data_IF_207186588418
#
_entry.id   IF_207186588418
#
_cell.length_a   1.000
_cell.length_b   1.000
_cell.length_c   1.000
_cell.angle_alpha   90.00
_cell.angle_beta   90.00
_cell.angle_gamma   90.00
#
_symmetry.space_group_name_H-M   'P 1'
#
loop_
_entity.id
_entity.type
_entity.pdbx_description
1 polymer ?
#
# COMPACT_ATOMS: atom_id res chain seq x y z
N UNK A 1 13.14 15.68 12.19
CA UNK A 1 13.72 15.15 10.75
C UNK A 1 12.33 14.34 10.25
N UNK A 2 12.12 14.95 9.40
CA UNK A 2 10.86 14.08 8.58
C UNK A 2 11.75 12.94 7.48
N UNK A 3 11.05 11.93 7.07
CA UNK A 3 11.38 10.19 6.17
C UNK A 3 11.39 11.54 4.83
N UNK A 4 10.52 12.58 4.66
CA UNK A 4 10.13 13.21 3.53
C UNK A 4 11.68 14.08 2.69
N UNK A 5 12.51 14.06 3.95
CA UNK A 5 13.33 15.27 3.31
C UNK A 5 14.73 14.19 3.42
N UNK A 6 14.91 13.09 3.28
CA UNK A 6 15.61 12.18 2.93
C UNK A 6 16.49 11.93 1.51
N UNK A 7 17.07 12.00 1.22
CA UNK A 7 17.86 12.12 -0.45
C UNK A 7 18.52 10.19 -0.64
N UNK A 8 18.32 9.90 0.45
CA UNK A 8 18.57 7.93 0.71
C UNK A 8 17.66 6.90 0.90
N UNK A 9 17.91 6.27 0.51
CA UNK A 9 16.57 5.21 0.59
C UNK A 9 16.78 4.68 2.29
N UNK A 10 15.40 4.83 2.34
CA UNK A 10 15.48 4.47 4.10
C UNK A 10 14.73 3.20 4.11
N UNK A 11 15.29 1.96 4.83
CA UNK A 11 14.32 0.57 4.97
C UNK A 11 13.96 1.00 6.78
N UNK A 12 12.89 0.52 7.01
CA UNK A 12 12.06 0.27 8.42
C UNK A 12 11.60 -1.13 8.36
N UNK A 13 13.31 -1.64 9.53
CA UNK A 13 12.55 -3.38 9.64
C UNK A 13 11.74 -3.12 10.79
N UNK A 14 10.58 -4.07 10.88
CA UNK A 14 9.59 -4.25 11.95
C UNK A 14 10.40 -5.44 12.30
N UNK A 15 11.44 -5.83 13.18
CA UNK A 15 12.23 -7.28 13.46
C UNK A 15 11.91 -6.70 15.17
N UNK A 16 11.61 -8.55 15.77
CA UNK A 16 12.70 -8.53 17.04
C UNK A 16 10.68 -9.08 17.84
N UNK A 17 9.70 -8.75 17.45
CA UNK A 17 8.60 -9.40 17.96
C UNK A 17 8.28 -10.71 17.40
N UNK A 18 7.60 -12.09 17.84
CA UNK A 18 7.09 -12.81 17.01
C UNK A 18 5.36 -12.39 17.38
N UNK A 19 4.99 -11.51 17.94
CA UNK A 19 3.99 -11.03 18.02
C UNK A 19 3.43 -10.10 17.06
N UNK A 20 2.23 -11.39 16.59
CA UNK A 20 2.05 -10.53 15.58
C UNK A 20 0.76 -8.85 15.57
N UNK A 21 -0.04 -8.97 17.12
CA UNK A 21 -0.59 -7.86 17.11
C UNK A 21 0.54 -6.78 17.30
N UNK A 22 1.81 -6.91 18.08
CA UNK A 22 2.51 -5.89 17.98
C UNK A 22 3.14 -5.17 16.64
N UNK A 23 2.92 -6.19 15.70
CA UNK A 23 3.64 -5.75 14.06
C UNK A 23 2.70 -4.75 13.56
N UNK A 24 1.72 -5.47 13.44
CA UNK A 24 0.41 -4.38 13.31
C UNK A 24 0.47 -3.08 14.06
N UNK A 25 0.52 -2.91 14.84
CA UNK A 25 0.77 -1.45 16.03
C UNK A 25 1.72 -0.79 15.19
N UNK A 26 2.67 -1.50 15.30
CA UNK A 26 3.64 -0.51 14.61
C UNK A 26 3.84 -0.44 13.38
N UNK A 27 3.38 -1.12 12.21
CA UNK A 27 3.20 -0.84 11.38
C UNK A 27 2.45 0.12 10.96
N UNK A 28 1.15 0.19 11.87
CA UNK A 28 -0.34 1.54 11.98
C UNK A 28 0.48 2.52 12.09
N UNK A 29 1.04 2.78 13.32
CA UNK A 29 2.50 3.53 13.75
C UNK A 29 3.20 4.33 12.33
N UNK A 30 3.91 3.70 12.50
CA UNK A 30 4.98 4.56 10.97
C UNK A 30 3.89 4.70 9.85
N UNK A 31 2.96 4.06 9.55
CA UNK A 31 2.15 4.13 8.09
C UNK A 31 1.15 5.82 8.82
N UNK A 32 0.85 5.86 9.96
CA UNK A 32 0.08 6.87 10.08
C UNK A 32 0.77 7.90 10.41
N UNK A 33 1.98 7.90 10.56
CA UNK A 33 3.32 9.16 11.06
C UNK A 33 3.39 9.62 9.38
N UNK A 34 3.98 8.68 8.40
CA UNK A 34 3.97 8.87 6.88
C UNK A 34 3.05 9.31 6.62
N UNK A 35 1.82 9.27 6.65
CA UNK A 35 0.68 9.83 6.39
C UNK A 35 0.09 11.59 6.95
N UNK A 36 0.74 11.81 8.23
CA UNK A 36 0.66 12.50 9.06
C UNK A 36 1.61 13.63 8.43
N UNK A 37 2.91 12.96 8.17
CA UNK A 37 3.68 14.10 7.89
C UNK A 37 4.11 14.19 5.77
N UNK A 38 2.90 13.78 5.11
CA UNK A 38 2.62 14.12 4.14
C UNK A 38 2.08 15.12 3.55
N UNK A 39 0.86 15.38 4.44
CA UNK A 39 0.48 16.88 4.39
C UNK A 39 1.05 18.08 4.45
N UNK A 40 2.26 18.05 5.80
CA UNK A 40 3.15 18.86 5.90
C UNK A 40 3.93 19.38 4.96
N UNK A 41 3.74 18.34 4.03
CA UNK A 41 5.18 18.50 3.07
C UNK A 41 4.09 19.46 1.68
N UNK A 42 3.15 19.54 1.98
CA UNK A 42 2.09 20.47 0.94
C UNK A 42 2.08 19.61 -0.68
N UNK A 43 1.08 20.04 -1.71
CA UNK A 43 1.12 19.62 -3.14
C UNK A 43 2.63 19.81 -3.70
N UNK A 44 2.56 18.80 -4.40
CA UNK A 44 3.48 18.62 -5.09
C UNK A 44 3.28 18.36 -6.89
N UNK A 45 3.98 18.64 -7.93
CA UNK A 45 3.81 18.40 -9.28
C UNK A 45 4.06 17.15 -9.82
N UNK A 46 4.94 16.62 -9.25
CA UNK A 46 5.58 15.44 -9.34
C UNK A 46 6.02 14.23 -8.40
N UNK A 47 6.02 12.94 -8.45
CA UNK A 47 6.29 11.98 -7.81
C UNK A 47 7.61 12.43 -7.24
N UNK A 48 8.37 12.36 -6.46
CA UNK A 48 9.31 12.58 -5.53
C UNK A 48 9.55 11.26 -4.75
N UNK A 49 8.86 10.85 -4.54
CA UNK A 49 9.45 9.68 -3.07
C UNK A 49 8.37 7.98 -3.67
N UNK A 50 8.93 7.16 -3.46
CA UNK A 50 7.99 5.58 -3.22
C UNK A 50 8.07 4.84 -2.10
N UNK A 51 6.80 4.95 -1.32
CA UNK A 51 6.78 4.09 -0.43
C UNK A 51 6.60 2.67 -0.08
N UNK A 52 7.19 2.00 -0.33
CA UNK A 52 6.98 0.27 -0.46
C UNK A 52 6.55 -0.09 0.94
N UNK A 53 5.69 -0.51 0.71
CA UNK A 53 5.45 -2.07 1.78
C UNK A 53 5.09 -3.30 1.67
N UNK A 54 6.16 -4.11 1.93
CA UNK A 54 5.98 -5.28 1.48
C UNK A 54 5.28 -6.07 3.10
N UNK A 55 5.09 -7.26 2.52
CA UNK A 55 3.80 -8.02 3.39
C UNK A 55 2.46 -7.02 4.28
N UNK A 56 2.17 -6.02 2.99
CA UNK A 56 1.19 -5.32 3.63
C UNK A 56 0.17 -6.11 4.05
N UNK A 57 -0.60 -7.28 3.70
CA UNK A 57 -1.60 -7.71 4.33
C UNK A 57 -1.43 -7.15 6.13
N UNK A 58 -0.37 -7.00 6.29
CA UNK A 58 0.02 -7.39 8.03
C UNK A 58 -0.45 -5.85 8.41
N UNK A 59 -0.84 -4.43 7.43
CA UNK A 59 -1.62 -3.11 7.54
C UNK A 59 -2.71 -3.61 7.26
N UNK A 60 -3.44 -4.40 5.89
CA UNK A 60 -4.09 -4.37 5.00
C UNK A 60 -5.53 -4.18 5.59
N UNK A 61 -5.98 -4.18 6.89
CA UNK A 61 -7.18 -3.61 7.38
C UNK A 61 -7.22 -2.25 7.85
N UNK A 62 -5.97 -1.48 7.88
CA UNK A 62 -6.29 -0.27 8.27
C UNK A 62 -6.90 0.36 6.93
N UNK A 63 -8.18 1.26 7.05
CA UNK A 63 -8.75 2.09 6.33
C UNK A 63 -7.63 3.40 6.12
N UNK A 64 -6.63 3.36 7.10
CA UNK A 64 -5.56 4.34 6.45
C UNK A 64 -5.00 3.98 5.18
N UNK A 65 -4.45 3.22 4.97
CA UNK A 65 -3.83 2.52 3.46
C UNK A 65 -4.64 2.64 2.54
N UNK A 66 -5.68 2.43 2.38
CA UNK A 66 -6.92 3.09 0.79
C UNK A 66 -6.96 4.24 0.67
N UNK A 67 -7.15 5.23 2.18
CA UNK A 67 -7.17 7.22 2.17
C UNK A 67 -5.78 7.34 1.43
N UNK A 68 -4.92 6.52 1.95
CA UNK A 68 -3.09 7.54 1.43
C UNK A 68 -3.17 7.35 0.16
N UNK A 69 -3.70 5.67 -0.35
CA UNK A 69 -3.87 4.95 -2.10
C UNK A 69 -4.32 6.57 -2.67
N UNK A 70 -5.61 6.86 -1.92
CA UNK A 70 -6.23 8.05 -2.98
C UNK A 70 -5.68 9.59 -3.22
N UNK A 71 -5.03 9.87 -2.22
CA UNK A 71 -4.19 11.20 -1.83
C UNK A 71 -2.68 11.25 -2.01
N UNK A 72 -2.13 10.21 -1.85
CA UNK A 72 -0.20 10.37 -1.88
C UNK A 72 0.02 11.11 -3.00
N UNK A 73 -0.24 10.68 -4.04
CA UNK A 73 0.21 11.25 -5.52
C UNK A 73 -0.28 12.95 -5.51
N UNK A 74 -0.76 13.27 -4.94
CA UNK A 74 -1.10 15.07 -4.93
C UNK A 74 -0.24 15.23 -3.94
N UNK A 75 0.77 14.63 -3.08
CA UNK A 75 1.63 14.81 -2.62
C UNK A 75 3.05 14.50 -3.04
N UNK A 76 2.97 13.97 -4.52
CA UNK A 76 4.23 13.58 -4.85
C UNK A 76 4.82 12.17 -4.20
N UNK A 77 3.91 11.44 -3.62
CA UNK A 77 4.12 10.30 -3.15
C UNK A 77 3.51 8.60 -4.14
N UNK A 78 4.31 7.98 -4.49
CA UNK A 78 3.95 6.94 -4.98
C UNK A 78 3.89 5.67 -3.87
N UNK A 79 2.95 5.00 -3.53
CA UNK A 79 2.25 4.17 -2.88
C UNK A 79 2.61 2.57 -3.71
N UNK A 80 3.39 1.47 -3.12
CA UNK A 80 3.85 0.55 -3.43
C UNK A 80 3.02 -0.41 -2.98
N UNK A 81 2.38 -1.64 -2.63
CA UNK A 81 2.12 -2.17 -1.71
C UNK A 81 2.22 -3.84 -2.11
N UNK A 82 2.78 -4.91 -1.96
CA UNK A 82 3.22 -6.02 -1.80
C UNK A 82 2.49 -6.73 -0.99
N UNK A 83 2.17 -7.76 -1.70
CA UNK A 83 1.45 -8.91 -0.92
C UNK A 83 1.44 -10.14 -0.98
N UNK A 84 1.46 -11.24 -0.52
CA UNK A 84 1.06 -12.60 -0.96
C UNK A 84 -0.37 -13.05 -0.78
N UNK A 85 -1.46 -12.35 -0.07
CA UNK A 85 -2.92 -12.71 -0.10
C UNK A 85 -3.74 -11.59 -0.44
N UNK A 86 -4.31 -11.61 -1.88
CA UNK A 86 -5.55 -10.56 -2.00
C UNK A 86 -6.68 -9.94 -1.14
N UNK A 87 -6.89 -11.35 -0.60
CA UNK A 87 -8.22 -11.12 0.17
C UNK A 87 -8.35 -10.83 1.11
N UNK A 88 -6.78 -10.46 1.72
CA UNK A 88 -6.73 -9.33 3.19
C UNK A 88 -7.08 -7.58 3.29
N UNK A 89 -7.04 -7.55 1.72
CA UNK A 89 -6.95 -5.73 1.42
C UNK A 89 -8.44 -5.69 1.76
N UNK A 90 -8.83 -4.45 2.41
CA UNK A 90 -10.31 -4.12 2.12
C UNK A 90 -10.62 -3.42 0.66
N UNK A 91 -11.80 -4.14 0.36
CA UNK A 91 -11.89 -3.87 -1.14
C UNK A 91 -11.68 -2.35 -1.99
N UNK A 92 -12.19 -1.39 -0.79
CA UNK A 92 -11.98 0.21 -1.56
C UNK A 92 -10.30 0.37 -1.88
N UNK A 93 -9.55 -0.59 -1.16
CA UNK A 93 -8.12 -0.44 -2.12
C UNK A 93 -8.09 -0.46 -3.69
N UNK A 94 -8.30 -1.40 -3.95
CA UNK A 94 -8.76 -2.16 -5.25
C UNK A 94 -9.51 -0.90 -6.88
N UNK A 95 -9.87 -0.15 -5.95
CA UNK A 95 -10.59 1.27 -6.36
C UNK A 95 -9.95 2.26 -6.31
N UNK A 96 -8.64 1.90 -5.73
CA UNK A 96 -7.89 3.14 -5.39
C UNK A 96 -6.73 2.98 -6.05
N UNK A 97 -5.94 2.13 -6.42
CA UNK A 97 -4.58 1.50 -6.96
C UNK A 97 -5.37 1.77 -8.69
N UNK A 98 -4.12 2.29 -9.30
CA UNK A 98 -4.05 2.48 -10.65
C UNK A 98 -3.45 1.89 -11.22
N UNK A 99 -2.63 0.68 -10.70
CA UNK A 99 -2.02 -0.27 -11.19
C UNK A 99 -1.82 -1.48 -10.32
N UNK A 100 -1.82 -2.90 -11.36
CA UNK A 100 -1.73 -4.16 -10.57
C UNK A 100 -0.89 -4.75 -11.29
N UNK A 101 0.09 -5.55 -10.67
CA UNK A 101 1.29 -6.62 -10.80
C UNK A 101 1.13 -7.84 -10.07
N UNK A 102 0.24 -9.07 -10.96
CA UNK A 102 0.07 -9.80 -10.17
C UNK A 102 0.92 -10.82 -10.90
N UNK A 103 1.44 -11.60 -9.88
CA UNK A 103 2.19 -12.89 -10.43
C UNK A 103 1.54 -14.54 -10.35
N UNK A 104 2.05 -15.29 -9.97
CA UNK A 104 1.60 -16.85 -9.78
C UNK A 104 0.38 -16.76 -8.85
N UNK A 105 -0.80 -17.04 -9.13
CA UNK A 105 -1.82 -16.65 -8.19
C UNK A 105 -2.83 -18.41 -7.77
N UNK A 106 -3.04 -18.59 -6.79
CA UNK A 106 -4.31 -19.93 -6.53
C UNK A 106 -5.35 -19.08 -7.52
N UNK A 107 -6.06 -20.35 -7.82
CA UNK A 107 -7.91 -20.09 -8.50
C UNK A 107 -8.99 -19.55 -7.60
N UNK A 108 -8.19 -19.55 -5.73
CA UNK A 108 -9.20 -18.38 -5.46
C UNK A 108 -9.22 -17.86 -4.90
N UNK A 109 -7.35 -16.87 -5.23
CA UNK A 109 -6.86 -15.27 -5.22
C UNK A 109 -7.84 -14.69 -6.31
N UNK A 110 -7.31 -16.06 -7.61
CA UNK A 110 -7.35 -15.32 -9.01
C UNK A 110 -9.24 -14.83 -8.62
N UNK A 111 -10.01 -15.61 -8.38
CA UNK A 111 -11.64 -15.31 -8.21
C UNK A 111 -12.34 -14.27 -7.49
N UNK A 112 -10.94 -13.88 -6.27
CA UNK A 112 -11.18 -12.85 -5.08
C UNK A 112 -10.67 -11.55 -6.15
N UNK A 113 -9.93 -11.48 -6.74
CA UNK A 113 -9.58 -10.65 -7.50
C UNK A 113 -10.43 -10.49 -8.89
N UNK A 114 -10.64 -11.17 -9.65
CA UNK A 114 -11.82 -10.69 -10.33
C UNK A 114 -13.34 -9.79 -9.93
N UNK A 115 -13.20 -9.82 -8.60
CA UNK A 115 -14.15 -9.33 -8.11
C UNK A 115 -14.11 -8.44 -7.91
N UNK A 116 -12.97 -7.55 -7.21
CA UNK A 116 -12.36 -6.77 -7.18
C UNK A 116 -12.15 -5.73 -8.18
N UNK A 117 -11.91 -6.38 -9.51
CA UNK A 117 -11.30 -5.25 -10.59
C UNK A 117 -12.30 -5.13 -11.74
N UNK A 118 -12.31 -3.74 -11.77
CA UNK A 118 -13.48 -3.67 -13.13
C UNK A 118 -13.49 -4.53 -14.29
N UNK A 119 -14.82 -4.59 -15.00
CA UNK A 119 -14.54 -5.34 -16.32
C UNK A 119 -13.18 -5.16 -17.30
N UNK A 120 -13.17 -4.22 -17.13
CA UNK A 120 -12.45 -3.73 -18.66
C UNK A 120 -10.75 -4.12 -17.95
N UNK A 121 -10.14 -4.36 -16.79
CA UNK A 121 -9.52 -4.56 -16.21
C UNK A 121 -9.24 -6.22 -15.78
N UNK A 122 -10.69 -6.63 -15.87
CA UNK A 122 -10.97 -8.28 -16.45
C UNK A 122 -9.84 -9.02 -17.22
N UNK A 123 -10.20 -8.28 -18.41
CA UNK A 123 -9.77 -8.92 -19.82
C UNK A 123 -8.07 -8.99 -19.73
N UNK A 124 -7.49 -8.46 -19.20
CA UNK A 124 -5.96 -7.49 -19.10
C UNK A 124 -5.50 -8.91 -17.75
N UNK A 125 -6.26 -9.60 -17.07
CA UNK A 125 -5.42 -9.91 -15.86
C UNK A 125 -5.81 -11.65 -16.16
N UNK A 126 -6.52 -11.77 -17.63
CA UNK A 126 -6.74 -13.18 -18.36
C UNK A 126 -5.99 -13.23 -19.68
N UNK A 127 -5.20 -12.61 -19.67
CA UNK A 127 -4.65 -12.38 -21.02
C UNK A 127 -3.00 -12.50 -21.02
#
# INVERSE_FOLDING_TARGET
MSLWESSEPVVIRIHGTQNEHLQKAFSSLIFYGLYKDMFRRGLQDRITHAVVFDEAHRAARLQLIPTMAKECRKYGISLVLASQEAKDFHSSLFSAVANYLILRLTDADARSLARNVTSSDQEKLFA
#
